data_IF_630468026761
#
_entry.id   IF_630468026761
#
_cell.length_a   1.000
_cell.length_b   1.000
_cell.length_c   1.000
_cell.angle_alpha   90.00
_cell.angle_beta   90.00
_cell.angle_gamma   90.00
#
_symmetry.space_group_name_H-M   'P 1'
#
loop_
_entity.id
_entity.type
_entity.pdbx_description
1 polymer ?
#
# COMPACT_ATOMS: atom_id res chain seq x y z
N UNK A 1 65.68 47.79 7.57
CA UNK A 1 64.78 47.28 8.72
C UNK A 1 63.28 47.33 8.40
N UNK A 2 62.28 46.36 7.58
CA UNK A 2 61.58 46.17 7.10
C UNK A 2 60.04 46.46 7.75
N UNK A 3 58.95 47.51 7.98
CA UNK A 3 58.11 47.63 8.45
C UNK A 3 56.84 46.14 8.26
N UNK A 4 56.33 46.02 9.57
CA UNK A 4 55.03 45.06 9.34
C UNK A 4 53.70 46.29 8.89
N UNK A 5 53.18 45.47 8.15
CA UNK A 5 51.94 45.62 7.56
C UNK A 5 50.77 45.95 9.12
N UNK A 6 49.81 46.31 8.70
CA UNK A 6 48.40 46.82 8.26
C UNK A 6 47.30 45.42 9.08
N UNK A 7 46.03 45.97 9.42
CA UNK A 7 44.89 45.42 8.83
C UNK A 7 44.77 44.11 10.30
N UNK A 8 44.12 44.27 11.25
CA UNK A 8 42.65 43.72 11.82
C UNK A 8 42.13 43.61 12.28
N UNK A 9 41.23 44.38 11.46
CA UNK A 9 39.83 44.71 11.82
C UNK A 9 38.85 43.44 12.21
N UNK A 10 38.53 43.43 13.71
CA UNK A 10 38.49 42.59 14.57
C UNK A 10 36.86 43.15 14.16
N UNK A 11 36.36 41.88 13.52
CA UNK A 11 35.23 41.54 13.49
C UNK A 11 33.64 42.13 14.57
N UNK A 12 33.04 43.18 14.48
CA UNK A 12 31.65 43.15 14.80
C UNK A 12 31.13 42.51 14.93
N UNK A 13 30.73 41.78 16.10
CA UNK A 13 30.27 40.55 16.54
C UNK A 13 28.94 40.92 16.15
N UNK A 14 27.96 40.34 14.98
CA UNK A 14 26.78 40.65 14.83
C UNK A 14 25.45 40.30 15.93
N UNK A 15 24.96 40.76 16.53
CA UNK A 15 24.78 40.31 18.06
C UNK A 15 22.81 40.22 17.33
N UNK A 16 22.86 38.80 16.42
CA UNK A 16 21.26 38.27 15.89
C UNK A 16 20.78 38.47 17.39
N UNK A 17 19.19 39.08 17.29
CA UNK A 17 18.43 38.81 18.18
C UNK A 17 17.78 37.69 18.13
N UNK A 18 17.84 36.73 19.04
CA UNK A 18 16.94 35.62 19.46
C UNK A 18 15.38 35.95 19.33
N UNK A 19 15.08 35.79 18.64
CA UNK A 19 13.62 36.34 18.24
C UNK A 19 12.74 34.60 17.66
N UNK A 20 12.67 34.14 18.82
CA UNK A 20 11.21 33.09 18.67
C UNK A 20 10.78 33.29 19.97
N UNK A 21 9.28 33.53 20.12
CA UNK A 21 9.19 33.10 21.52
C UNK A 21 8.76 31.78 21.85
N UNK A 22 9.15 31.43 22.43
CA UNK A 22 7.91 30.18 23.31
C UNK A 22 6.89 30.03 23.50
N UNK A 23 6.23 29.83 22.10
CA UNK A 23 4.67 29.91 22.73
C UNK A 23 4.69 28.43 22.46
N UNK A 24 4.26 27.82 23.78
CA UNK A 24 3.58 26.75 24.68
C UNK A 24 2.25 26.49 24.05
N UNK A 25 1.77 25.81 23.15
CA UNK A 25 0.56 25.65 22.27
C UNK A 25 0.39 24.18 21.96
N UNK A 26 1.23 23.21 21.94
CA UNK A 26 1.48 22.31 21.44
C UNK A 26 -0.20 20.93 21.35
N UNK A 27 -0.27 21.70 20.18
CA UNK A 27 -1.24 21.13 19.39
C UNK A 27 -1.03 19.35 18.51
N UNK A 28 -1.37 18.27 19.07
CA UNK A 28 -1.12 17.26 18.45
C UNK A 28 -1.39 17.54 16.77
N UNK A 29 -1.97 18.18 16.02
CA UNK A 29 -1.37 18.77 14.65
C UNK A 29 -0.43 19.46 14.17
N UNK A 30 -0.01 20.61 15.50
CA UNK A 30 1.39 21.05 14.44
C UNK A 30 2.42 20.02 14.77
N UNK A 31 2.52 18.89 16.30
CA UNK A 31 3.16 17.65 16.35
C UNK A 31 3.45 16.83 15.50
N UNK A 32 2.02 16.67 14.53
CA UNK A 32 2.22 15.35 13.33
C UNK A 32 2.39 16.07 12.10
N UNK A 33 2.35 17.78 12.33
CA UNK A 33 3.45 18.35 11.15
C UNK A 33 4.09 18.51 10.76
N UNK A 34 4.98 18.70 12.08
CA UNK A 34 6.42 18.60 12.80
C UNK A 34 7.35 17.44 12.34
N UNK A 35 6.42 15.87 11.96
CA UNK A 35 6.68 14.94 12.48
C UNK A 35 7.63 14.19 10.73
N UNK A 36 8.68 14.75 10.88
CA UNK A 36 9.39 14.12 9.49
C UNK A 36 10.14 12.89 9.63
N UNK A 37 10.04 11.58 8.41
CA UNK A 37 10.65 10.18 8.94
C UNK A 37 11.63 10.45 7.84
N UNK A 38 13.16 9.70 8.59
CA UNK A 38 13.79 10.15 7.00
C UNK A 38 14.29 8.78 6.77
N UNK A 39 13.99 8.32 5.56
CA UNK A 39 14.17 7.05 4.36
C UNK A 39 14.81 5.80 5.18
N UNK A 40 16.15 6.26 5.76
CA UNK A 40 16.96 5.59 5.58
C UNK A 40 16.76 5.13 7.44
N UNK A 41 15.81 5.43 8.43
CA UNK A 41 15.71 5.06 9.34
C UNK A 41 15.26 3.93 9.16
N UNK A 42 15.62 2.64 11.10
CA UNK A 42 14.76 1.70 10.77
C UNK A 42 13.16 1.45 11.25
N UNK A 43 12.85 3.15 11.74
CA UNK A 43 11.54 2.55 11.41
C UNK A 43 10.58 2.46 10.55
N UNK A 44 11.01 3.14 9.46
CA UNK A 44 10.45 3.32 7.74
C UNK A 44 10.85 1.92 7.43
N UNK A 45 12.07 1.47 7.46
CA UNK A 45 12.09 0.16 6.55
C UNK A 45 11.85 -1.13 7.82
N UNK A 46 11.48 -0.96 8.65
CA UNK A 46 10.20 -2.09 9.74
C UNK A 46 8.59 -1.95 8.72
N UNK A 47 8.54 -0.38 8.99
CA UNK A 47 7.15 -0.11 8.46
C UNK A 47 7.09 -1.00 6.82
N UNK A 48 7.80 -0.48 6.03
CA UNK A 48 8.31 -1.06 4.81
C UNK A 48 7.90 -2.13 4.97
N UNK A 49 8.24 -3.25 5.67
CA UNK A 49 8.09 -4.86 5.40
C UNK A 49 6.55 -5.32 5.78
N UNK A 50 5.77 -4.53 6.97
CA UNK A 50 4.83 -4.66 7.47
C UNK A 50 3.87 -4.32 6.19
N UNK A 51 3.86 -2.82 5.53
CA UNK A 51 3.24 -2.81 4.54
C UNK A 51 3.40 -3.99 3.27
N UNK A 52 4.27 -4.53 3.15
CA UNK A 52 4.32 -5.39 2.54
C UNK A 52 3.85 -6.72 2.56
N UNK A 53 4.44 -7.23 4.12
CA UNK A 53 3.14 -8.51 4.39
C UNK A 53 1.65 -8.13 4.59
N UNK A 54 1.16 -6.57 4.96
CA UNK A 54 -0.11 -6.83 5.09
C UNK A 54 -0.65 -6.33 3.05
N UNK A 55 -0.18 -5.73 2.22
CA UNK A 55 -0.17 -6.01 0.76
C UNK A 55 -0.48 -7.59 0.17
N UNK A 56 0.16 -8.69 0.62
CA UNK A 56 0.40 -9.86 0.50
C UNK A 56 -0.86 -10.82 0.79
N UNK A 57 -1.02 -10.80 2.17
CA UNK A 57 -2.16 -10.67 2.51
C UNK A 57 -3.63 -10.42 2.36
N UNK A 58 -3.74 -8.71 1.86
CA UNK A 58 -5.08 -8.21 0.66
C UNK A 58 -4.97 -9.14 0.06
N UNK A 59 -4.46 -9.40 -0.67
CA UNK A 59 -4.52 -10.21 -2.12
C UNK A 59 -4.82 -11.29 -2.31
N UNK A 60 -4.39 -12.24 -1.20
CA UNK A 60 -4.68 -13.75 -0.55
C UNK A 60 -6.43 -13.52 0.07
N UNK A 61 -6.57 -12.53 0.77
CA UNK A 61 -8.23 -11.90 1.39
C UNK A 61 -9.08 -11.52 0.31
N UNK A 62 -8.67 -11.19 -0.69
CA UNK A 62 -9.51 -10.35 -1.63
C UNK A 62 -9.95 -11.15 -2.77
N UNK A 63 -8.85 -12.09 -3.00
CA UNK A 63 -9.17 -13.07 -3.80
C UNK A 63 -10.04 -14.62 -3.38
N UNK A 64 -9.53 -14.65 -1.96
CA UNK A 64 -10.61 -15.82 -1.31
C UNK A 64 -12.02 -15.49 -1.05
N UNK A 65 -12.33 -14.35 -0.75
CA UNK A 65 -13.46 -13.83 -0.80
C UNK A 65 -14.64 -14.07 -1.71
N UNK A 66 -13.61 -13.45 -2.92
CA UNK A 66 -13.96 -13.34 -4.47
C UNK A 66 -14.22 -14.90 -5.18
N UNK A 67 -13.44 -16.07 -4.68
CA UNK A 67 -13.60 -17.13 -5.42
C UNK A 67 -14.56 -18.37 -4.09
N UNK A 68 -14.52 -18.34 -2.93
CA UNK A 68 -15.04 -18.73 -2.43
C UNK A 68 -16.45 -18.47 -1.33
N UNK A 69 -16.83 -16.88 -1.92
CA UNK A 69 -17.93 -16.15 -1.64
C UNK A 69 -18.39 -16.14 -0.36
N UNK A 70 -17.12 -15.84 0.24
CA UNK A 70 -16.96 -15.95 2.03
C UNK A 70 -16.87 -14.42 2.38
N UNK A 71 -18.38 -14.16 2.59
CA UNK A 71 -19.03 -12.77 3.18
C UNK A 71 -19.59 -12.62 4.74
N UNK A 72 -18.50 -13.24 5.57
CA UNK A 72 -18.59 -13.35 6.99
C UNK A 72 -18.30 -11.19 7.50
N UNK A 73 -18.98 -11.15 8.33
CA UNK A 73 -19.06 -9.64 9.20
C UNK A 73 -17.34 -9.30 9.38
N UNK A 74 -16.66 -10.76 10.18
CA UNK A 74 -15.00 -10.50 10.21
C UNK A 74 -14.48 -10.45 8.60
N UNK A 75 -14.90 -10.88 7.60
CA UNK A 75 -13.50 -10.78 6.80
C UNK A 75 -13.67 -9.61 5.72
N UNK A 76 -15.05 -8.98 5.93
CA UNK A 76 -15.16 -7.67 5.74
C UNK A 76 -14.64 -6.37 6.34
N UNK A 77 -14.81 -6.67 7.85
CA UNK A 77 -13.69 -5.91 8.84
C UNK A 77 -12.43 -5.53 8.41
N UNK A 78 -11.40 -7.01 8.67
CA UNK A 78 -10.55 -7.09 7.65
C UNK A 78 -9.97 -6.79 6.57
N UNK A 79 -10.85 -6.72 5.71
CA UNK A 79 -10.51 -6.04 4.28
C UNK A 79 -10.83 -4.26 4.71
N UNK A 80 -11.60 -3.54 5.70
CA UNK A 80 -11.51 -2.47 5.58
C UNK A 80 -10.53 -2.13 6.77
N UNK A 81 -9.83 -3.15 7.36
CA UNK A 81 -8.67 -2.53 8.49
C UNK A 81 -7.90 -2.42 7.69
N UNK A 82 -7.57 -3.42 6.49
CA UNK A 82 -6.53 -3.45 5.66
C UNK A 82 -6.26 -1.95 4.30
N UNK A 83 -7.61 -1.72 4.58
CA UNK A 83 -7.92 -0.17 3.57
C UNK A 83 -7.51 0.85 4.80
N UNK A 84 -7.46 0.87 5.83
CA UNK A 84 -7.37 2.16 6.69
C UNK A 84 -5.46 2.13 6.98
N UNK A 85 -5.16 0.75 6.63
CA UNK A 85 -3.62 0.81 7.20
C UNK A 85 -3.15 1.16 6.02
N UNK A 86 -3.60 1.09 4.75
CA UNK A 86 -2.55 1.98 3.67
C UNK A 86 -3.31 3.15 3.56
N UNK A 87 -4.46 3.69 3.87
CA UNK A 87 -4.68 4.99 3.78
C UNK A 87 -3.43 5.79 4.68
N UNK A 88 -3.36 4.97 6.31
CA UNK A 88 -2.14 5.31 6.77
C UNK A 88 -1.01 5.58 6.03
N UNK A 89 -0.27 4.83 5.33
CA UNK A 89 0.57 4.30 4.53
C UNK A 89 1.41 5.55 3.38
N UNK A 90 -0.20 5.97 2.89
CA UNK A 90 -0.28 7.61 2.00
C UNK A 90 -0.04 8.67 2.90
N UNK A 91 -0.54 8.61 4.14
CA UNK A 91 -0.21 9.80 5.43
C UNK A 91 1.43 9.50 5.49
N UNK A 92 1.21 8.46 6.12
CA UNK A 92 2.99 8.78 5.86
C UNK A 92 4.22 9.12 5.11
N UNK A 93 3.77 8.79 3.81
CA UNK A 93 4.57 8.92 2.65
C UNK A 93 4.67 10.79 2.44
N UNK A 94 3.33 11.37 2.68
CA UNK A 94 3.35 13.18 3.04
C UNK A 94 4.43 13.81 4.00
N UNK A 95 4.57 12.89 5.14
CA UNK A 95 5.95 13.07 5.98
C UNK A 95 7.29 12.58 5.77
N UNK A 96 7.62 12.08 4.53
CA UNK A 96 8.94 11.08 3.92
C UNK A 96 9.77 12.69 3.48
N UNK A 97 10.85 12.82 4.24
CA UNK A 97 11.73 13.23 4.08
C UNK A 97 12.33 13.23 2.87
N UNK A 98 12.39 14.14 1.19
CA UNK A 98 13.36 14.07 0.13
C UNK A 98 14.36 14.60 0.17
N UNK A 99 15.34 13.68 -0.32
CA UNK A 99 17.24 14.60 -0.82
C UNK A 99 16.89 15.04 -2.05
N UNK A 100 17.32 16.34 -1.90
CA UNK A 100 17.69 17.15 -2.98
C UNK A 100 19.20 17.98 -2.80
N UNK A 101 19.80 18.01 -4.27
CA UNK A 101 21.36 18.64 -3.86
C UNK A 101 22.09 17.90 -2.82
N UNK A 102 21.72 16.62 -1.86
CA UNK A 102 22.59 16.31 -1.05
C UNK A 102 22.42 16.69 0.12
N UNK A 103 21.40 17.25 0.07
CA UNK A 103 20.53 17.53 1.19
C UNK A 103 19.38 17.42 1.42
N UNK A 104 19.16 16.76 2.85
CA UNK A 104 17.57 16.50 3.47
C UNK A 104 16.66 17.60 3.58
N UNK A 105 15.85 18.05 2.45
CA UNK A 105 14.51 19.20 2.48
C UNK A 105 13.52 18.15 3.60
N UNK A 106 12.92 19.09 4.55
CA UNK A 106 12.13 19.04 5.42
C UNK A 106 11.38 19.76 5.87
N UNK A 107 10.72 21.15 4.57
CA UNK A 107 9.83 21.54 4.65
C UNK A 107 8.27 21.07 4.05
N UNK A 108 7.90 20.72 4.99
CA UNK A 108 5.99 19.99 4.72
C UNK A 108 5.56 20.08 3.69
N UNK A 109 5.74 21.65 3.29
CA UNK A 109 5.05 21.97 1.69
C UNK A 109 5.58 21.63 0.44
N UNK A 110 6.83 21.24 0.50
CA UNK A 110 7.94 20.52 -0.53
C UNK A 110 7.71 19.44 -0.57
N UNK A 111 7.71 18.92 0.73
CA UNK A 111 7.31 17.38 0.92
C UNK A 111 5.81 16.65 -0.01
N UNK A 112 5.53 17.92 0.46
CA UNK A 112 4.10 17.01 -0.12
C UNK A 112 3.83 17.19 -1.62
N UNK A 113 4.15 18.69 -2.07
CA UNK A 113 4.40 18.63 -3.71
C UNK A 113 5.20 17.87 -4.44
N UNK A 114 6.39 17.25 -3.68
CA UNK A 114 7.19 16.51 -4.28
C UNK A 114 6.51 15.50 -4.56
N UNK A 115 5.99 14.98 -3.54
CA UNK A 115 5.31 13.44 -3.41
C UNK A 115 4.22 13.40 -4.64
N UNK A 116 3.13 14.66 -4.40
CA UNK A 116 2.07 15.01 -5.46
C UNK A 116 2.34 14.81 -7.07
N UNK A 117 3.53 15.12 -7.11
CA UNK A 117 4.20 14.99 -8.64
C UNK A 117 5.04 13.87 -9.10
N UNK A 118 5.36 13.26 -7.46
CA UNK A 118 5.89 11.81 -7.97
C UNK A 118 5.05 10.60 -8.83
N UNK A 119 5.38 9.51 -9.75
CA UNK A 119 4.34 8.34 -10.26
C UNK A 119 4.00 7.80 -9.15
N UNK A 120 4.37 7.66 -8.00
CA UNK A 120 3.95 6.79 -6.41
C UNK A 120 2.86 7.30 -6.14
N UNK A 121 2.37 8.19 -6.10
CA UNK A 121 1.01 9.17 -5.68
C UNK A 121 0.59 8.83 -7.23
N UNK A 122 0.33 8.63 -8.18
CA UNK A 122 -0.75 8.19 -8.75
C UNK A 122 -1.08 7.01 -8.73
N UNK A 123 0.22 5.86 -8.83
CA UNK A 123 -0.02 4.46 -8.32
C UNK A 123 -0.81 4.49 -6.81
N UNK A 124 -0.68 5.01 -6.09
CA UNK A 124 -1.27 5.34 -4.42
C UNK A 124 -2.90 5.31 -4.65
N UNK A 125 -2.89 6.52 -5.77
CA UNK A 125 -4.33 6.78 -5.76
C UNK A 125 -4.90 5.89 -6.45
N UNK A 126 -4.71 5.40 -7.77
CA UNK A 126 -5.30 4.04 -8.53
C UNK A 126 -5.63 3.26 -7.65
N UNK A 127 -4.71 2.63 -6.88
CA UNK A 127 -4.78 1.34 -5.79
C UNK A 127 -5.71 1.37 -4.69
N UNK A 128 -5.91 3.11 -4.30
CA UNK A 128 -6.53 3.13 -2.99
C UNK A 128 -7.81 3.64 -3.50
N UNK A 129 -7.76 4.05 -4.31
CA UNK A 129 -9.19 4.65 -5.16
C UNK A 129 -10.21 4.26 -4.30
N UNK A 130 -11.60 4.63 -3.87
CA UNK A 130 -12.71 4.27 -2.97
C UNK A 130 -13.65 3.26 -4.28
N UNK A 131 -13.46 2.18 -4.77
CA UNK A 131 -13.81 1.49 -5.51
C UNK A 131 -15.55 0.74 -5.10
N UNK A 132 -15.28 1.12 -3.74
CA UNK A 132 -16.44 0.49 -3.31
C UNK A 132 -17.69 1.58 -3.00
N UNK A 133 -17.46 3.03 -3.51
CA UNK A 133 -18.33 4.21 -3.83
C UNK A 133 -18.74 3.79 -4.88
N UNK A 134 -18.14 3.84 -5.63
CA UNK A 134 -18.61 3.10 -7.24
C UNK A 134 -19.56 2.16 -7.05
N UNK A 135 -18.96 1.16 -6.22
CA UNK A 135 -19.94 -0.53 -6.27
C UNK A 135 -21.47 0.05 -5.22
N UNK A 136 -21.52 0.48 -4.41
CA UNK A 136 -22.69 1.12 -3.97
C UNK A 136 -24.06 2.04 -4.55
N UNK A 137 -23.19 2.44 -5.23
CA UNK A 137 -24.35 3.13 -6.50
C UNK A 137 -24.70 2.24 -7.89
N UNK A 138 -23.94 1.04 -8.02
CA UNK A 138 -25.10 0.21 -8.87
C UNK A 138 -25.15 -1.04 -8.18
N UNK A 139 -25.33 -1.54 -6.75
CA UNK A 139 -25.74 -1.93 -6.30
C UNK A 139 -27.05 -1.76 -5.54
N UNK A 140 -27.90 -1.05 -6.05
CA UNK A 140 -29.37 -0.77 -5.67
C UNK A 140 -30.04 -2.13 -5.94
N UNK A 141 -29.68 -3.60 -6.68
CA UNK A 141 -30.27 -4.56 -7.05
C UNK A 141 -29.84 -5.57 -5.88
N UNK A 142 -30.69 -5.98 -5.07
CA UNK A 142 -30.27 -7.32 -4.81
C UNK A 142 -29.33 -7.24 -3.20
N UNK A 143 -29.60 -7.81 -2.03
CA UNK A 143 -28.56 -7.65 -1.13
C UNK A 143 -27.52 -8.61 -0.74
N UNK A 144 -27.62 -10.09 -1.54
CA UNK A 144 -26.70 -11.12 -1.79
C UNK A 144 -25.84 -10.73 -3.15
N UNK A 145 -26.71 -10.46 -4.35
CA UNK A 145 -25.60 -10.62 -5.09
C UNK A 145 -24.71 -9.29 -5.32
N UNK A 146 -25.42 -8.22 -4.52
CA UNK A 146 -23.90 -6.72 -4.18
C UNK A 146 -23.25 -7.33 -3.52
N UNK A 147 -22.66 -8.38 -2.75
CA UNK A 147 -21.99 -8.40 -1.68
C UNK A 147 -20.60 -9.61 -2.71
N UNK A 148 -21.36 -10.10 -3.95
CA UNK A 148 -20.23 -10.96 -4.48
C UNK A 148 -20.12 -9.90 -5.61
N UNK A 149 -20.87 -8.43 -6.31
CA UNK A 149 -20.06 -7.90 -7.12
C UNK A 149 -19.43 -6.93 -6.37
N UNK A 150 -19.50 -6.61 -5.29
CA UNK A 150 -18.22 -5.97 -4.01
C UNK A 150 -16.95 -6.45 -3.59
N UNK A 151 -16.83 -7.85 -4.11
CA UNK A 151 -15.40 -8.34 -3.64
C UNK A 151 -15.53 -8.89 -5.10
N UNK A 152 -15.95 -8.42 -6.25
CA UNK A 152 -15.53 -8.83 -7.35
C UNK A 152 -14.40 -7.10 -8.17
N UNK A 153 -15.61 -5.92 -7.81
CA UNK A 153 -14.83 -4.69 -8.36
C UNK A 153 -13.67 -4.40 -7.35
N UNK A 154 -13.63 -5.31 -5.80
CA UNK A 154 -12.18 -4.95 -4.97
C UNK A 154 -11.43 -5.96 -5.06
N UNK A 155 -11.46 -6.45 -6.59
CA UNK A 155 -10.39 -7.36 -7.07
C UNK A 155 -9.19 -6.22 -7.79
N UNK A 156 -9.66 -5.01 -8.06
CA UNK A 156 -8.80 -3.96 -8.69
C UNK A 156 -7.78 -3.77 -7.47
N UNK A 157 -8.06 -3.80 -6.35
CA UNK A 157 -7.17 -3.65 -5.29
C UNK A 157 -5.92 -4.60 -5.39
N UNK A 158 -5.91 -5.87 -6.06
CA UNK A 158 -4.99 -6.66 -5.81
C UNK A 158 -3.82 -6.12 -6.82
N UNK A 159 -3.58 -5.17 -7.52
CA UNK A 159 -2.90 -4.29 -7.97
C UNK A 159 -1.61 -3.56 -6.86
N UNK A 160 -1.92 -3.37 -5.65
CA UNK A 160 -1.75 -3.06 -4.40
C UNK A 160 0.04 -3.99 -3.83
N UNK A 161 -0.27 -4.94 -4.47
CA UNK A 161 1.07 -5.98 -4.33
C UNK A 161 2.22 -5.94 -5.62
N UNK A 162 1.89 -4.86 -6.62
CA UNK A 162 3.13 -4.17 -6.93
C UNK A 162 3.71 -3.36 -6.03
N UNK A 163 3.31 -3.05 -5.03
CA UNK A 163 4.31 -3.01 -4.08
C UNK A 163 5.22 -3.86 -3.80
N UNK A 164 4.75 -4.66 -3.11
CA UNK A 164 5.92 -5.69 -3.16
C UNK A 164 6.94 -5.90 -4.03
N UNK A 165 6.45 -5.69 -5.36
CA UNK A 165 7.86 -5.64 -6.62
C UNK A 165 8.72 -4.28 -6.44
N UNK A 166 8.36 -3.51 -6.11
CA UNK A 166 8.79 -1.89 -5.94
C UNK A 166 9.56 -2.15 -4.46
N UNK A 167 9.29 -2.74 -3.56
CA UNK A 167 10.40 -3.68 -2.61
C UNK A 167 11.16 -3.64 -2.70
N UNK A 168 10.78 -5.34 -3.20
CA UNK A 168 11.82 -6.02 -3.62
C UNK A 168 13.01 -5.24 -4.83
N UNK A 169 12.31 -4.57 -5.72
CA UNK A 169 13.94 -3.36 -6.76
C UNK A 169 14.50 -2.90 -6.04
N UNK A 170 13.47 -2.19 -4.70
CA UNK A 170 14.68 -1.10 -4.22
C UNK A 170 15.51 -2.31 -3.33
N UNK A 171 15.11 -3.14 -2.85
CA UNK A 171 16.41 -4.00 -1.90
C UNK A 171 17.04 -4.27 -2.58
N UNK A 172 16.79 -4.74 -4.19
CA UNK A 172 18.10 -5.41 -4.84
C UNK A 172 19.13 -4.33 -5.29
N UNK A 173 18.74 -3.18 -5.40
CA UNK A 173 19.62 -2.04 -5.53
C UNK A 173 20.38 -1.69 -4.53
N UNK A 174 20.48 -2.31 -3.40
CA UNK A 174 21.41 -1.72 -1.94
C UNK A 174 22.31 -2.96 -2.57
N UNK A 175 23.42 -2.21 -2.53
CA UNK A 175 24.87 -2.57 -2.07
C UNK A 175 25.29 -3.90 -1.74
N UNK A 176 24.15 -4.53 -1.26
CA UNK A 176 24.18 -5.50 -0.32
C UNK A 176 23.51 -7.02 -0.54
N UNK A 177 22.98 -6.80 -1.74
CA UNK A 177 21.89 -7.82 -2.42
C UNK A 177 21.89 -8.93 -2.36
N UNK A 178 21.93 -10.04 -1.08
CA UNK A 178 22.41 -11.36 -0.84
C UNK A 178 21.37 -12.00 -1.86
N UNK A 179 21.42 -12.75 -2.04
CA UNK A 179 20.96 -14.26 -2.62
C UNK A 179 19.60 -14.92 -2.19
N UNK A 180 19.75 -14.51 -0.68
CA UNK A 180 18.06 -14.57 0.02
C UNK A 180 17.44 -14.05 -0.46
N UNK A 181 17.19 -12.70 -0.71
CA UNK A 181 16.14 -11.81 -1.23
C UNK A 181 15.89 -12.16 -2.27
N UNK A 182 16.59 -12.45 -3.30
CA UNK A 182 16.14 -13.13 -4.58
C UNK A 182 15.55 -14.30 -4.49
N UNK A 183 15.90 -14.90 -3.59
CA UNK A 183 14.83 -16.59 -3.19
C UNK A 183 13.92 -16.17 -2.68
N UNK A 184 13.65 -15.25 -1.73
CA UNK A 184 12.66 -14.60 -1.21
C UNK A 184 11.17 -14.25 -2.22
N UNK A 185 12.07 -13.09 -3.20
CA UNK A 185 10.99 -12.66 -3.91
C UNK A 185 10.67 -14.01 -4.87
N UNK A 186 10.76 -14.70 -5.19
CA UNK A 186 10.55 -15.82 -6.22
C UNK A 186 10.11 -16.67 -5.24
N UNK A 187 9.81 -17.13 -4.42
CA UNK A 187 9.15 -17.69 -3.56
C UNK A 187 7.75 -17.04 -3.33
N UNK A 188 7.68 -16.07 -3.06
CA UNK A 188 6.53 -14.69 -2.60
C UNK A 188 5.97 -14.85 -4.00
N UNK A 189 6.54 -14.40 -5.47
CA UNK A 189 5.49 -14.56 -6.63
C UNK A 189 5.00 -16.08 -6.89
N UNK A 190 5.76 -16.79 -6.48
CA UNK A 190 4.80 -18.53 -6.54
C UNK A 190 4.19 -18.56 -5.51
N UNK A 191 4.50 -18.38 -4.52
CA UNK A 191 2.95 -18.53 -3.36
C UNK A 191 1.77 -17.60 -4.15
N UNK A 192 2.15 -16.35 -4.04
CA UNK A 192 0.66 -15.84 -4.76
C UNK A 192 0.04 -16.40 -5.83
N UNK A 193 0.71 -17.01 -7.21
CA UNK A 193 0.45 -17.60 -8.26
C UNK A 193 -0.15 -18.19 -7.76
N UNK A 194 0.44 -19.72 -7.44
CA UNK A 194 -0.53 -20.90 -6.79
C UNK A 194 -1.43 -20.23 -6.64
N UNK A 195 -1.80 -19.23 -5.28
CA UNK A 195 -2.93 -19.75 -4.44
C UNK A 195 -4.24 -18.85 -5.66
N UNK A 196 -3.67 -17.50 -6.15
CA UNK A 196 -4.46 -17.26 -7.41
C UNK A 196 -5.30 -18.05 -8.20
N UNK A 197 -3.84 -19.22 -8.77
CA UNK A 197 -4.10 -20.13 -9.68
C UNK A 197 -5.49 -21.22 -9.14
N UNK A 198 -5.17 -21.73 -7.20
CA UNK A 198 -5.98 -22.28 -7.06
C UNK A 198 -7.72 -21.55 -6.74
N UNK A 199 -7.70 -20.45 -6.71
CA UNK A 199 -8.51 -19.54 -6.70
C UNK A 199 -9.60 -19.22 -7.79
N UNK A 200 -9.13 -19.27 -8.79
CA UNK A 200 -9.67 -19.66 -10.48
C UNK A 200 -10.05 -20.67 -10.48
N UNK A 201 -9.46 -21.96 -10.42
CA UNK A 201 -9.72 -23.12 -10.40
C UNK A 201 -11.12 -23.45 -9.60
N UNK A 202 -11.24 -23.20 -8.08
CA UNK A 202 -12.38 -23.20 -7.43
C UNK A 202 -13.47 -22.58 -8.19
N UNK A 203 -12.93 -20.99 -8.03
CA UNK A 203 -14.08 -20.13 -8.88
C UNK A 203 -15.10 -20.65 -10.48
N UNK A 204 -14.15 -21.22 -11.15
CA UNK A 204 -14.48 -22.04 -12.09
C UNK A 204 -15.49 -23.34 -11.70
N UNK A 205 -14.75 -24.29 -11.36
CA UNK A 205 -15.54 -25.37 -10.75
C UNK A 205 -16.64 -25.35 -10.24
N UNK A 206 -17.16 -24.02 -9.52
CA UNK A 206 -18.05 -24.08 -8.28
C UNK A 206 -18.97 -23.11 -9.28
N UNK A 207 -18.50 -22.25 -10.17
CA UNK A 207 -19.45 -21.46 -11.05
C UNK A 207 -20.29 -22.65 -12.09
N UNK A 208 -19.82 -23.58 -12.17
CA UNK A 208 -20.27 -24.71 -13.40
C UNK A 208 -21.87 -24.38 -13.76
N UNK A 209 -21.89 -23.55 -14.61
CA UNK A 209 -22.61 -24.30 -15.66
C UNK A 209 -21.08 -24.66 -17.00
N UNK A 210 -21.12 -25.46 -17.06
CA UNK A 210 -20.30 -26.31 -18.18
C UNK A 210 -21.24 -27.58 -18.06
N UNK A 211 -22.11 -27.56 -18.81
CA UNK A 211 -22.86 -28.74 -19.67
C UNK A 211 -22.24 -29.10 -20.59
N UNK A 212 -21.38 -30.13 -21.04
CA UNK A 212 -21.36 -30.86 -22.46
C UNK A 212 -21.79 -31.89 -22.20
N UNK A 213 -22.81 -32.35 -23.21
CA UNK A 213 -24.04 -33.36 -23.29
C UNK A 213 -23.18 -34.30 -24.22
N UNK A 214 -22.69 -35.59 -23.68
CA UNK A 214 -22.65 -36.56 -24.78
C UNK A 214 -23.56 -37.39 -24.79
N UNK A 215 -24.47 -37.18 -24.91
CA UNK A 215 -25.62 -37.87 -24.82
C UNK A 215 -27.11 -36.60 -24.62
N UNK A 216 -27.85 -36.58 -26.03
CA UNK A 216 -28.98 -35.26 -25.80
C UNK A 216 -30.39 -35.88 -24.58
N UNK A 217 -30.29 -36.77 -23.76
CA UNK A 217 -31.09 -38.10 -23.61
C UNK A 217 -31.74 -37.97 -21.76
N UNK A 218 -30.60 -37.64 -21.20
CA UNK A 218 -30.41 -37.35 -19.52
C UNK A 218 -29.96 -36.48 -19.09
N UNK A 219 -30.09 -35.60 -18.70
CA UNK A 219 -29.64 -34.09 -17.86
C UNK A 219 -30.59 -33.58 -16.75
N UNK A 220 -29.82 -34.09 -15.74
CA UNK A 220 -30.29 -34.01 -14.19
C UNK A 220 -29.77 -32.94 -14.35
N UNK A 221 -30.23 -31.76 -13.80
CA UNK A 221 -29.37 -30.54 -13.67
C UNK A 221 -29.38 -29.97 -11.82
N UNK A 222 -30.05 -30.80 -11.13
CA UNK A 222 -30.22 -30.72 -9.63
C UNK A 222 -28.80 -30.86 -8.56
N UNK A 223 -28.13 -31.14 -8.87
CA UNK A 223 -26.58 -31.47 -8.04
C UNK A 223 -25.49 -30.13 -8.28
N UNK A 224 -25.64 -29.28 -8.27
CA UNK A 224 -24.31 -28.22 -8.59
C UNK A 224 -24.25 -27.44 -7.33
N UNK A 225 -24.07 -28.16 -6.21
CA UNK A 225 -24.15 -27.14 -4.60
C UNK A 225 -22.61 -27.26 -4.27
N UNK A 226 -21.97 -26.54 -4.87
CA UNK A 226 -20.56 -26.44 -4.06
C UNK A 226 -20.67 -25.53 -2.41
N UNK A 227 -21.40 -25.99 -1.60
CA UNK A 227 -21.30 -25.44 -0.52
C UNK A 227 -19.99 -25.53 0.79
N UNK A 228 -18.96 -24.72 0.83
CA UNK A 228 -18.29 -24.68 1.41
C UNK A 228 -18.84 -24.52 3.21
N UNK A 229 -19.21 -26.09 3.62
CA UNK A 229 -18.85 -26.08 4.50
C UNK A 229 -17.81 -27.26 5.39
N UNK A 230 -16.91 -26.68 6.35
CA UNK A 230 -15.49 -27.20 7.32
C UNK A 230 -14.77 -25.81 7.81
#
# INVERSE_FOLDING_TARGET
MGAPKSLTAKEEKDKKPSLLPRQNGDTLWERLTEFYLIPEGYVLGTWDRFMVAASLCNAVLLTYMAAFQYHSAIAWAGTYLLDIIFFCDIYIKFHIAFLQDGFWVVFPKQMALHYLHSHEFIFDLVTNLPTDLIAITWAGQSASQGQTYLAIVRLWKCFRTGRVLIYFRRQEQKLHASFLIQVTKFITFLSILTHCIACIWFAISCSGEIEWPEDASTIDLSQGQCRADG
#
